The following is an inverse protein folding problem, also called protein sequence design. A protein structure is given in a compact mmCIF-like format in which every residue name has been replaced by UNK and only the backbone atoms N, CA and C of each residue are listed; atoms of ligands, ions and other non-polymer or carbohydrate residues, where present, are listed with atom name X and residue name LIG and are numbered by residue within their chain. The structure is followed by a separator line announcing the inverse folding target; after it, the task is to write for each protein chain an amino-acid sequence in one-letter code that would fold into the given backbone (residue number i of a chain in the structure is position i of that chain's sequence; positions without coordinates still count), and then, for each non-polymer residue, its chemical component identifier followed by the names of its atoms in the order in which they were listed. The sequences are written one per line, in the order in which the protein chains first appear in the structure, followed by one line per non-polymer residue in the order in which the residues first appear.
data_IF_298395951124
#
_entry.id   IF_298395951124
#
_cell.length_a   1.000
_cell.length_b   1.000
_cell.length_c   1.000
_cell.angle_alpha   90.00
_cell.angle_beta   90.00
_cell.angle_gamma   90.00
#
_symmetry.space_group_name_H-M   'P 1'
#
loop_
_entity.id
_entity.type
_entity.pdbx_description
1 polymer ?
#
# COMPACT_ATOMS: atom_id res chain seq x y z
N UNK A 1 12.30 24.88 -3.05
CA UNK A 1 11.39 23.90 -2.43
C UNK A 1 11.59 24.33 -1.03
N UNK A 2 10.38 24.08 -0.51
CA UNK A 2 10.01 24.53 1.11
C UNK A 2 10.57 23.06 1.55
N UNK A 3 11.47 22.76 2.47
CA UNK A 3 11.64 21.89 3.20
C UNK A 3 10.62 21.98 4.30
N UNK A 4 9.47 21.00 4.23
CA UNK A 4 8.34 21.05 5.13
C UNK A 4 8.93 20.91 6.55
N UNK A 5 9.83 20.21 6.98
CA UNK A 5 10.82 19.94 8.16
C UNK A 5 12.02 20.08 7.72
N UNK A 6 12.54 20.87 8.57
CA UNK A 6 13.87 21.33 9.41
C UNK A 6 14.54 19.66 9.88
N UNK A 7 15.92 19.59 9.20
CA UNK A 7 16.49 18.32 9.50
C UNK A 7 16.96 18.72 10.85
N UNK A 8 16.43 17.89 11.96
CA UNK A 8 16.48 17.87 13.16
C UNK A 8 17.75 16.85 13.55
N UNK A 9 18.41 17.07 14.00
CA UNK A 9 19.71 16.57 15.02
C UNK A 9 19.59 16.19 16.18
N UNK A 10 19.20 14.89 16.00
CA UNK A 10 18.69 14.32 17.08
C UNK A 10 19.40 13.96 18.29
N UNK A 11 20.98 13.84 17.96
CA UNK A 11 22.06 13.28 19.12
C UNK A 11 22.16 14.23 20.18
N UNK A 12 21.42 15.88 19.91
CA UNK A 12 22.14 16.81 20.88
C UNK A 12 20.63 17.05 22.19
N UNK A 13 19.84 16.75 21.49
CA UNK A 13 18.47 16.81 22.55
C UNK A 13 18.24 16.21 23.64
N UNK A 14 18.00 16.49 24.54
CA UNK A 14 17.19 15.95 25.79
C UNK A 14 16.09 15.18 25.57
N UNK A 15 16.35 14.00 26.35
CA UNK A 15 14.77 12.91 25.98
C UNK A 15 13.54 13.57 26.33
N UNK A 16 13.34 14.74 26.31
CA UNK A 16 11.92 15.47 26.64
C UNK A 16 11.84 15.88 25.10
N UNK A 17 12.96 16.86 25.07
CA UNK A 17 13.02 17.17 23.74
C UNK A 17 12.65 16.86 22.29
N UNK A 18 12.94 15.44 22.41
CA UNK A 18 13.06 14.40 21.53
C UNK A 18 11.39 13.80 21.63
N UNK A 19 11.18 13.71 22.39
CA UNK A 19 9.54 13.02 22.92
C UNK A 19 8.01 14.40 22.50
N UNK A 20 8.72 15.72 22.60
CA UNK A 20 8.04 16.93 21.95
C UNK A 20 8.23 17.15 20.31
N UNK A 21 9.10 16.63 20.16
CA UNK A 21 9.37 16.50 18.29
C UNK A 21 9.05 15.46 17.83
N UNK A 22 8.65 14.68 18.17
CA UNK A 22 8.61 13.08 17.65
C UNK A 22 6.75 13.75 17.70
N UNK A 23 5.95 14.12 18.94
CA UNK A 23 4.56 14.66 18.78
C UNK A 23 4.48 15.32 17.75
N UNK A 24 5.55 16.26 17.50
CA UNK A 24 5.09 17.62 16.19
C UNK A 24 5.40 16.66 15.28
N UNK A 25 6.46 16.13 15.01
CA UNK A 25 6.16 15.21 14.09
C UNK A 25 5.47 14.19 13.48
N UNK A 26 4.89 13.66 14.41
CA UNK A 26 3.39 12.80 13.83
C UNK A 26 2.14 13.55 13.86
N UNK A 27 1.80 15.13 14.40
CA UNK A 27 0.87 15.64 14.26
C UNK A 27 1.07 15.99 12.47
N UNK A 28 2.22 16.22 11.99
CA UNK A 28 2.86 16.95 10.72
C UNK A 28 2.34 15.70 9.83
N UNK A 29 2.73 14.54 10.41
CA UNK A 29 2.52 13.26 9.11
C UNK A 29 1.36 12.61 9.03
N UNK A 30 0.24 12.86 10.20
CA UNK A 30 -1.36 12.41 9.56
C UNK A 30 -1.66 13.96 8.97
N UNK A 31 -1.14 14.99 9.32
CA UNK A 31 -1.95 15.79 8.13
C UNK A 31 -1.75 15.84 7.01
N UNK A 32 0.13 15.91 6.55
CA UNK A 32 0.19 15.04 5.69
C UNK A 32 0.04 14.14 4.59
N UNK A 33 -0.48 12.51 5.66
CA UNK A 33 -0.68 11.73 4.81
C UNK A 33 -2.65 11.85 4.59
N UNK A 34 -3.49 12.90 5.66
CA UNK A 34 -4.47 12.97 5.14
C UNK A 34 -4.45 13.78 3.81
N UNK A 35 -4.22 15.02 3.49
CA UNK A 35 -4.08 15.73 2.54
C UNK A 35 -2.61 14.80 0.79
N UNK A 36 -2.41 13.96 1.40
CA UNK A 36 -2.16 12.83 0.43
C UNK A 36 -2.85 11.31 -0.26
N UNK A 37 -3.94 11.30 1.06
CA UNK A 37 -4.98 10.07 0.53
C UNK A 37 -5.67 11.40 -0.50
N UNK A 38 -6.09 12.34 -0.16
CA UNK A 38 -7.03 13.25 -0.45
C UNK A 38 -6.37 13.01 -2.50
N UNK A 39 -5.49 13.92 -2.26
CA UNK A 39 -4.71 13.98 -3.68
C UNK A 39 -4.60 12.75 -4.37
N UNK A 40 -3.93 11.52 -3.67
CA UNK A 40 -4.48 10.06 -4.60
C UNK A 40 -6.21 9.83 -5.27
N UNK A 41 -6.91 10.09 -3.83
CA UNK A 41 -8.29 9.48 -4.25
C UNK A 41 -8.51 10.39 -5.86
N UNK A 42 -8.40 11.55 -5.69
CA UNK A 42 -8.66 12.58 -6.51
C UNK A 42 -7.94 11.88 -8.23
N UNK A 43 -6.31 11.75 -8.03
CA UNK A 43 -5.79 11.26 -9.01
C UNK A 43 -6.32 9.62 -9.59
N UNK A 44 -6.90 9.01 -8.61
CA UNK A 44 -7.58 7.65 -9.00
C UNK A 44 -8.40 7.78 -9.89
N UNK A 45 -9.94 8.72 -9.54
CA UNK A 45 -10.95 9.03 -10.33
C UNK A 45 -10.53 9.74 -12.06
N UNK A 46 -9.09 10.73 -11.77
CA UNK A 46 -9.02 11.31 -13.05
C UNK A 46 -8.69 10.23 -13.86
N UNK A 47 -7.22 9.65 -13.40
CA UNK A 47 -6.87 8.50 -14.56
C UNK A 47 -7.88 7.10 -14.70
N UNK A 48 -9.10 6.79 -13.72
CA UNK A 48 -10.03 6.58 -14.42
C UNK A 48 -10.90 6.83 -15.60
N UNK A 49 -11.40 8.06 -15.20
CA UNK A 49 -12.26 9.16 -16.09
C UNK A 49 -11.13 8.86 -17.73
N UNK A 50 -10.11 9.23 -17.63
CA UNK A 50 -9.34 9.16 -19.13
C UNK A 50 -8.70 7.70 -19.46
N UNK A 51 -9.59 6.84 -18.45
CA UNK A 51 -8.67 5.40 -19.37
C UNK A 51 -7.16 5.16 -19.25
N UNK A 52 -6.71 5.92 -18.06
CA UNK A 52 -5.08 5.85 -17.95
C UNK A 52 -4.52 4.98 -17.36
N UNK A 53 -4.38 3.47 -17.42
CA UNK A 53 -3.52 2.50 -16.90
C UNK A 53 -2.25 2.87 -16.60
N UNK A 54 -1.41 3.60 -16.81
CA UNK A 54 -0.27 4.24 -16.45
C UNK A 54 0.31 4.82 -17.55
N UNK A 55 0.70 6.56 -16.64
CA UNK A 55 1.51 7.86 -16.98
C UNK A 55 2.81 8.00 -16.47
N UNK A 56 3.89 7.72 -17.56
CA UNK A 56 5.18 8.01 -17.73
C UNK A 56 5.62 9.98 -17.70
N UNK A 57 6.80 10.11 -16.89
CA UNK A 57 6.87 11.46 -17.06
C UNK A 57 8.59 11.44 -17.17
N UNK A 58 9.02 12.29 -17.09
CA UNK A 58 10.60 12.53 -16.96
C UNK A 58 11.05 12.28 -15.62
N UNK A 59 10.48 12.67 -14.64
CA UNK A 59 10.32 12.25 -13.17
C UNK A 59 9.58 11.88 -12.61
N UNK A 60 8.32 11.22 -12.77
CA UNK A 60 7.53 10.10 -12.04
C UNK A 60 6.88 9.28 -12.93
N UNK A 61 6.43 8.08 -12.45
CA UNK A 61 5.62 7.37 -12.83
C UNK A 61 4.45 7.34 -11.83
N UNK A 62 3.21 6.86 -12.67
CA UNK A 62 1.82 6.87 -11.91
C UNK A 62 1.13 5.60 -12.70
N UNK A 63 1.14 4.64 -11.76
CA UNK A 63 -0.22 3.54 -12.23
C UNK A 63 -1.25 3.25 -11.75
N UNK A 64 -2.76 3.21 -12.35
CA UNK A 64 -3.71 2.08 -11.73
C UNK A 64 -3.18 0.80 -11.29
N UNK A 65 -3.21 0.52 -9.71
CA UNK A 65 -3.01 -0.75 -9.23
C UNK A 65 -4.25 -1.57 -8.81
N UNK A 66 -4.63 -2.78 -8.80
CA UNK A 66 -5.96 -3.07 -7.80
C UNK A 66 -5.22 -4.10 -6.47
N UNK A 67 -5.80 -3.80 -5.78
CA UNK A 67 -5.03 -4.77 -4.64
C UNK A 67 -6.73 -5.06 -4.24
N UNK A 68 -6.48 -6.51 -4.54
CA UNK A 68 -7.36 -7.61 -4.03
C UNK A 68 -6.97 -8.30 -2.56
N UNK A 69 -8.32 -8.38 -1.40
CA UNK A 69 -8.01 -8.44 -0.40
C UNK A 69 -8.90 -9.90 -0.10
N UNK A 70 -8.65 -10.72 0.43
CA UNK A 70 -9.63 -11.90 0.82
C UNK A 70 -10.01 -11.69 1.97
N UNK A 71 -11.58 -11.96 2.50
CA UNK A 71 -11.82 -11.94 3.57
C UNK A 71 -12.23 -13.67 3.84
N UNK A 72 -11.85 -13.82 4.71
CA UNK A 72 -12.25 -15.45 4.87
C UNK A 72 -13.83 -15.36 5.75
N UNK A 73 -14.67 -15.96 5.47
CA UNK A 73 -15.72 -16.10 6.32
C UNK A 73 -15.96 -17.25 7.34
N UNK A 74 -15.50 -18.40 6.97
CA UNK A 74 -15.62 -19.35 8.27
C UNK A 74 -14.07 -20.32 7.50
N UNK A 75 -12.84 -19.65 8.57
CA UNK A 75 -11.86 -20.41 8.76
C UNK A 75 -11.58 -21.85 8.77
N UNK A 76 -12.99 -22.54 9.01
CA UNK A 76 -12.88 -24.32 9.27
C UNK A 76 -13.55 -24.38 8.28
N UNK A 77 -14.57 -24.33 7.58
CA UNK A 77 -14.46 -24.80 6.62
C UNK A 77 -13.88 -24.80 5.16
N UNK A 78 -13.12 -23.03 5.28
CA UNK A 78 -12.32 -22.94 4.40
C UNK A 78 -10.61 -23.97 4.33
N UNK A 79 -10.26 -24.25 5.61
CA UNK A 79 -9.28 -25.12 5.70
C UNK A 79 -9.52 -26.62 5.37
N UNK A 80 -10.98 -27.05 4.85
CA UNK A 80 -10.99 -28.13 4.80
C UNK A 80 -11.10 -28.29 3.53
N UNK A 81 -11.91 -27.10 2.76
CA UNK A 81 -12.04 -27.31 1.15
C UNK A 81 -10.36 -26.93 0.51
N UNK A 82 -9.34 -26.51 1.15
CA UNK A 82 -7.97 -26.34 0.81
C UNK A 82 -6.95 -27.70 1.03
N UNK A 83 -7.69 -28.33 2.18
CA UNK A 83 -6.74 -29.45 2.46
C UNK A 83 -7.62 -30.92 1.23
N UNK A 84 -8.64 -30.50 0.84
CA UNK A 84 -9.49 -31.70 0.16
C UNK A 84 -8.82 -30.89 -1.47
N UNK A 85 -8.37 -30.20 -1.79
CA UNK A 85 -7.69 -29.52 -2.94
C UNK A 85 -6.26 -30.23 -2.84
N UNK A 86 -5.67 -30.45 -1.89
CA UNK A 86 -4.50 -31.04 -1.92
C UNK A 86 -3.45 -29.78 -1.93
N UNK A 87 -3.42 -28.59 -1.63
CA UNK A 87 -2.83 -27.22 -1.29
C UNK A 87 -2.68 -27.03 0.38
N UNK A 88 -1.23 -27.15 0.35
CA UNK A 88 -0.38 -27.37 1.97
C UNK A 88 -0.69 -25.94 2.41
N UNK A 89 -1.44 -25.34 3.51
CA UNK A 89 -1.68 -23.85 4.46
C UNK A 89 -0.42 -24.20 5.08
N UNK A 90 0.53 -23.42 4.45
CA UNK A 90 1.75 -22.98 5.33
C UNK A 90 1.35 -21.82 5.92
N UNK A 91 0.98 -21.75 7.40
CA UNK A 91 0.42 -20.33 7.67
C UNK A 91 2.08 -19.61 8.17
N UNK A 92 2.62 -19.00 7.55
CA UNK A 92 3.91 -18.24 7.46
C UNK A 92 4.17 -16.93 7.01
N UNK A 93 4.91 -16.06 8.27
CA UNK A 93 4.88 -14.64 8.60
C UNK A 93 5.62 -14.26 6.70
N UNK A 94 4.85 -12.77 6.49
CA UNK A 94 5.20 -12.26 5.46
C UNK A 94 4.68 -12.75 3.74
N UNK A 95 3.53 -12.76 3.82
CA UNK A 95 3.04 -13.46 2.63
C UNK A 95 2.78 -12.23 1.67
N UNK A 96 3.68 -11.95 0.63
CA UNK A 96 4.01 -11.59 -0.89
C UNK A 96 3.67 -12.53 -2.07
N UNK A 97 4.58 -13.45 -1.38
CA UNK A 97 4.36 -14.51 -2.99
C UNK A 97 2.92 -15.55 -3.04
N UNK A 98 2.50 -15.55 -1.78
CA UNK A 98 0.96 -16.73 -1.63
C UNK A 98 -0.16 -15.65 -2.23
N UNK A 99 -0.29 -14.40 -2.68
CA UNK A 99 -1.07 -13.73 -3.12
C UNK A 99 -1.87 -14.20 -4.35
N UNK A 100 -1.09 -14.95 -5.01
CA UNK A 100 -1.70 -15.25 -6.38
C UNK A 100 -2.70 -16.56 -6.36
N UNK A 101 -1.85 -17.43 -5.24
CA UNK A 101 -2.41 -19.04 -5.32
C UNK A 101 -3.80 -19.06 -4.57
N UNK A 102 -3.29 -18.35 -3.42
CA UNK A 102 -5.10 -17.67 -2.49
C UNK A 102 -5.86 -16.93 -3.32
N UNK A 103 -5.67 -16.17 -4.72
CA UNK A 103 -6.67 -15.65 -4.42
C UNK A 103 -7.45 -16.66 -6.10
N UNK A 104 -6.79 -17.78 -6.94
CA UNK A 104 -7.22 -18.37 -7.61
C UNK A 104 -8.41 -19.45 -6.79
N UNK A 105 -7.73 -20.00 -5.86
CA UNK A 105 -8.74 -20.72 -4.79
C UNK A 105 -10.01 -20.44 -4.24
N UNK A 106 -9.53 -19.07 -3.87
CA UNK A 106 -10.67 -18.29 -3.20
C UNK A 106 -11.60 -17.75 -4.12
N UNK A 107 -11.57 -17.50 -5.52
CA UNK A 107 -12.78 -17.55 -6.64
C UNK A 107 -13.79 -18.52 -6.92
N UNK A 108 -12.98 -19.58 -6.30
CA UNK A 108 -14.18 -21.48 -6.28
C UNK A 108 -14.81 -21.32 -5.08
N UNK A 109 -14.71 -20.70 -3.74
CA UNK A 109 -15.21 -21.26 -2.56
C UNK A 109 -15.71 -20.34 -2.21
N UNK A 110 -17.17 -20.59 -1.93
CA UNK A 110 -18.39 -19.77 -1.32
C UNK A 110 -18.08 -19.66 0.19
N UNK A 111 -17.14 -19.70 0.63
CA UNK A 111 -16.63 -19.51 2.14
C UNK A 111 -15.69 -18.14 2.48
N UNK A 112 -15.34 -17.12 1.32
CA UNK A 112 -14.25 -16.38 1.03
C UNK A 112 -15.11 -15.16 0.06
N UNK A 113 -15.03 -13.93 0.25
CA UNK A 113 -15.15 -12.74 0.15
C UNK A 113 -14.10 -12.40 -0.68
N UNK A 114 -13.60 -11.64 -2.32
CA UNK A 114 -12.52 -11.09 -2.53
C UNK A 114 -13.33 -9.18 -2.30
N UNK A 115 -12.04 -8.85 -1.84
CA UNK A 115 -13.01 -7.16 -1.80
C UNK A 115 -11.43 -6.66 -3.03
N UNK A 116 -11.82 -6.53 -3.69
CA UNK A 116 -10.87 -5.50 -4.87
C UNK A 116 -10.81 -3.69 -4.61
N UNK A 117 -9.75 -3.29 -4.18
CA UNK A 117 -9.35 -1.84 -4.12
C UNK A 117 -8.48 -1.61 -5.23
N UNK A 118 -8.79 -0.72 -5.97
CA UNK A 118 -8.06 0.40 -6.64
C UNK A 118 -7.30 1.26 -6.22
N UNK A 119 -5.91 1.45 -6.02
CA UNK A 119 -5.36 2.75 -6.06
C UNK A 119 -4.39 3.39 -7.41
N UNK A 120 -3.90 4.43 -6.45
CA UNK A 120 -2.76 5.11 -7.61
C UNK A 120 -1.64 4.43 -6.80
N UNK A 121 -0.43 3.84 -7.75
CA UNK A 121 1.20 4.55 -7.49
C UNK A 121 1.97 5.18 -7.99
N UNK A 122 2.39 5.93 -6.91
CA UNK A 122 3.33 7.05 -7.70
C UNK A 122 4.91 6.62 -7.62
N UNK A 123 5.92 6.63 -8.55
CA UNK A 123 7.19 5.85 -8.37
C UNK A 123 7.89 7.66 -9.49
N UNK A 124 8.90 8.13 -8.27
CA UNK A 124 10.01 8.82 -8.42
C UNK A 124 11.02 8.36 -9.47
N UNK A 125 11.14 8.78 -10.37
CA UNK A 125 12.78 8.50 -11.39
C UNK A 125 13.94 8.96 -10.75
N UNK A 126 14.77 7.95 -10.57
CA UNK A 126 16.08 8.54 -10.53
C UNK A 126 16.86 9.45 -11.40
N UNK A 127 17.28 10.37 -11.17
CA UNK A 127 17.93 11.22 -12.14
C UNK A 127 18.90 10.65 -12.60
N UNK A 128 19.48 10.30 -13.72
CA UNK A 128 20.42 9.66 -14.19
C UNK A 128 21.24 11.11 -13.94
N UNK A 129 22.09 10.71 -12.92
CA UNK A 129 23.22 11.87 -13.16
C UNK A 129 24.16 11.43 -14.14
N UNK A 130 24.58 12.73 -15.32
CA UNK A 130 24.90 12.55 -16.43
C UNK A 130 26.59 12.15 -15.96
N UNK A 131 27.25 10.96 -16.21
CA UNK A 131 28.64 11.18 -15.69
C UNK A 131 29.32 11.74 -17.13
#
# INVERSE_FOLDING_TARGET
MSNLIEPVVIEQLKPFEIAEQVVKLQSVKKEVDSRLKEMKASLLETTKSLDVLTLKTGSYTISRATRSTVKVLDKKALSKELESMNVEVVYGMDMDYMKPVVKKLVDDLDNAEVNETEYVSIRINKKKEDK
#
